data_IF_139726390391
#
_entry.id   IF_139726390391
#
_cell.length_a   1.000
_cell.length_b   1.000
_cell.length_c   1.000
_cell.angle_alpha   90.00
_cell.angle_beta   90.00
_cell.angle_gamma   90.00
#
_symmetry.space_group_name_H-M   'P 1'
#
loop_
_entity.id
_entity.type
_entity.pdbx_description
1 polymer ?
#
# COMPACT_ATOMS: atom_id res chain seq x y z
N UNK A 1 -10.84 -21.63 -0.06
CA UNK A 1 -11.94 -22.71 0.43
C UNK A 1 -11.29 -23.95 0.56
N UNK A 2 -10.82 -24.58 -0.02
CA UNK A 2 -10.26 -25.70 -0.34
C UNK A 2 -9.62 -26.34 1.18
N UNK A 3 -8.63 -25.63 1.51
CA UNK A 3 -7.94 -26.58 2.84
C UNK A 3 -9.26 -26.11 4.03
N UNK A 4 -10.11 -25.75 3.64
CA UNK A 4 -11.49 -25.53 4.94
C UNK A 4 -12.45 -26.67 4.88
N UNK A 5 -12.58 -27.27 3.64
CA UNK A 5 -13.19 -28.65 3.51
C UNK A 5 -12.31 -29.68 3.58
N UNK A 6 -11.13 -29.41 3.30
CA UNK A 6 -10.52 -30.83 3.18
C UNK A 6 -9.26 -31.12 4.21
N UNK A 7 -9.16 -30.16 4.90
CA UNK A 7 -8.42 -30.90 6.18
C UNK A 7 -9.27 -31.18 7.22
N UNK A 8 -10.56 -31.00 7.50
CA UNK A 8 -11.25 -31.47 8.52
C UNK A 8 -11.43 -32.60 8.07
N UNK A 9 -12.17 -32.94 6.42
CA UNK A 9 -12.60 -34.49 6.16
C UNK A 9 -10.88 -35.15 6.02
N UNK A 10 -10.15 -35.41 6.13
CA UNK A 10 -8.83 -36.19 6.04
C UNK A 10 -8.61 -36.20 7.46
N UNK A 11 -8.86 -35.51 8.39
CA UNK A 11 -8.73 -35.83 9.49
C UNK A 11 -7.30 -35.16 10.25
N UNK A 12 -7.13 -34.16 9.39
CA UNK A 12 -5.52 -33.58 9.36
C UNK A 12 -5.91 -32.34 10.45
N UNK A 13 -6.82 -31.52 10.49
CA UNK A 13 -7.34 -30.47 11.76
C UNK A 13 -8.89 -30.70 12.13
N UNK A 14 -9.51 -30.35 13.22
CA UNK A 14 -11.05 -30.67 13.77
C UNK A 14 -11.48 -29.29 13.25
N UNK A 15 -12.68 -29.44 12.42
CA UNK A 15 -13.47 -28.24 12.53
C UNK A 15 -13.08 -27.05 13.18
N UNK A 16 -12.98 -27.37 14.85
CA UNK A 16 -12.81 -26.10 15.78
C UNK A 16 -11.22 -25.15 15.21
N UNK A 17 -10.47 -26.15 15.17
CA UNK A 17 -9.13 -25.22 14.52
C UNK A 17 -9.00 -24.69 13.39
N UNK A 18 -9.56 -25.57 12.25
CA UNK A 18 -9.93 -24.87 11.38
C UNK A 18 -10.50 -23.59 11.30
N UNK A 19 -11.83 -23.08 11.71
CA UNK A 19 -12.47 -22.09 12.07
C UNK A 19 -11.59 -20.95 13.44
N UNK A 20 -10.84 -21.78 14.32
CA UNK A 20 -10.26 -20.68 14.62
C UNK A 20 -9.10 -19.92 13.80
N UNK A 21 -8.14 -20.84 13.27
CA UNK A 21 -7.36 -20.21 12.04
C UNK A 21 -7.93 -18.75 11.22
N UNK A 22 -9.40 -19.26 10.35
CA UNK A 22 -9.90 -18.47 9.77
C UNK A 22 -10.36 -17.67 10.26
N UNK A 23 -11.02 -17.49 11.71
CA UNK A 23 -11.38 -16.60 12.33
C UNK A 23 -10.85 -15.77 13.00
N UNK A 24 -9.57 -15.90 12.68
CA UNK A 24 -7.81 -14.91 13.42
C UNK A 24 -7.87 -13.72 13.28
N UNK A 25 -7.79 -12.89 14.42
CA UNK A 25 -7.73 -10.93 14.12
C UNK A 25 -6.89 -10.46 12.99
N UNK A 26 -5.54 -11.09 12.82
CA UNK A 26 -5.27 -10.75 11.44
C UNK A 26 -5.76 -11.38 9.92
N UNK A 27 -6.50 -12.02 9.91
CA UNK A 27 -7.21 -12.70 8.62
C UNK A 27 -8.11 -11.94 8.66
N UNK A 28 -9.04 -11.72 9.80
CA UNK A 28 -10.03 -10.50 9.44
C UNK A 28 -9.70 -8.96 9.30
N UNK A 29 -8.40 -8.30 10.07
CA UNK A 29 -7.59 -7.80 9.28
C UNK A 29 -7.64 -7.02 7.95
N UNK A 30 -6.83 -8.41 7.37
CA UNK A 30 -6.37 -8.82 5.87
C UNK A 30 -8.12 -8.24 5.15
N UNK A 31 -8.89 -9.09 5.31
CA UNK A 31 -10.28 -9.32 4.91
C UNK A 31 -10.32 -7.50 4.44
N UNK A 32 -10.29 -6.65 5.77
CA UNK A 32 -10.86 -5.97 6.10
C UNK A 32 -9.96 -4.85 4.78
N UNK A 33 -8.54 -4.99 5.15
CA UNK A 33 -8.04 -4.37 4.17
C UNK A 33 -8.26 -4.55 2.55
N UNK A 34 -8.56 -5.40 2.19
CA UNK A 34 -8.68 -6.23 1.17
C UNK A 34 -10.32 -5.26 0.14
N UNK A 35 -11.18 -5.32 1.56
CA UNK A 35 -12.40 -4.71 1.45
C UNK A 35 -11.92 -3.17 0.41
N UNK A 36 -11.40 -2.48 1.66
CA UNK A 36 -11.12 -1.33 1.50
C UNK A 36 -10.22 -1.12 -0.20
N UNK A 37 -9.30 -1.74 0.01
CA UNK A 37 -8.56 -1.94 -1.30
C UNK A 37 -9.63 -1.57 -2.43
N UNK A 38 -10.34 -2.76 -2.95
CA UNK A 38 -11.02 -3.14 -3.98
C UNK A 38 -12.25 -1.55 -3.94
N UNK A 39 -12.47 -1.37 -3.18
CA UNK A 39 -13.73 0.12 -2.97
C UNK A 39 -12.80 1.09 -3.32
N UNK A 40 -11.59 1.43 -3.08
CA UNK A 40 -10.56 2.44 -3.32
C UNK A 40 -10.30 2.28 -4.96
N UNK A 41 -9.93 0.84 -5.57
CA UNK A 41 -9.66 0.15 -7.03
C UNK A 41 -11.32 1.46 -7.67
N UNK A 42 -12.47 0.38 -7.44
CA UNK A 42 -13.71 0.93 -7.83
C UNK A 42 -13.90 2.00 -8.35
N UNK A 43 -13.71 2.73 -7.52
CA UNK A 43 -13.80 4.45 -7.35
C UNK A 43 -13.04 5.12 -7.84
N UNK A 44 -11.78 5.00 -8.16
CA UNK A 44 -10.94 5.29 -8.96
C UNK A 44 -10.68 6.43 -7.89
N UNK A 45 -10.70 6.61 -6.56
CA UNK A 45 -9.97 7.62 -5.53
C UNK A 45 -8.15 7.60 -5.58
N UNK A 46 -7.34 5.93 -5.75
CA UNK A 46 -6.16 5.95 -5.94
C UNK A 46 -5.82 6.42 -7.09
N UNK A 47 -6.04 6.40 -8.10
CA UNK A 47 -5.55 7.37 -9.27
C UNK A 47 -5.34 8.83 -9.33
N UNK A 48 -6.44 9.31 -8.36
CA UNK A 48 -6.27 10.98 -7.76
C UNK A 48 -5.08 10.96 -6.93
N UNK A 49 -5.34 10.12 -5.96
CA UNK A 49 -4.16 10.00 -5.07
C UNK A 49 -2.68 10.19 -5.71
N UNK A 50 -2.62 8.93 -6.60
CA UNK A 50 -1.07 9.15 -7.66
C UNK A 50 -1.32 10.49 -8.48
N UNK A 51 -2.04 10.94 -9.19
CA UNK A 51 -1.92 12.26 -9.80
C UNK A 51 -1.44 12.81 -8.96
N UNK A 52 -1.99 13.52 -8.02
CA UNK A 52 -1.87 14.65 -6.93
C UNK A 52 -0.27 14.64 -6.35
N UNK A 53 0.21 13.31 -6.12
CA UNK A 53 1.10 12.92 -5.65
C UNK A 53 2.56 13.23 -6.17
N UNK A 54 2.01 12.93 -7.85
CA UNK A 54 3.07 12.83 -8.57
C UNK A 54 3.63 14.91 -9.24
N UNK A 55 2.15 15.38 -9.26
CA UNK A 55 1.88 16.78 -9.00
C UNK A 55 2.45 17.30 -8.19
N UNK A 56 2.65 17.00 -7.02
CA UNK A 56 3.32 17.74 -5.60
C UNK A 56 4.92 17.56 -6.07
N UNK A 57 5.36 16.91 -6.29
CA UNK A 57 7.17 16.50 -6.52
C UNK A 57 7.24 17.28 -8.00
N UNK A 58 6.63 17.49 -8.53
CA UNK A 58 6.46 18.25 -9.67
C UNK A 58 6.88 17.26 -10.92
N UNK A 59 6.65 18.24 -12.35
CA UNK A 59 7.21 16.82 -13.52
C UNK A 59 7.89 18.16 -14.29
N UNK A 60 8.92 19.22 -13.83
CA UNK A 60 9.73 20.22 -14.52
C UNK A 60 11.11 19.11 -14.72
N UNK A 61 11.55 18.12 -13.87
CA UNK A 61 12.69 17.41 -14.31
C UNK A 61 12.39 15.54 -14.52
N UNK A 62 13.18 15.00 -14.80
CA UNK A 62 13.29 13.58 -15.19
C UNK A 62 12.96 12.82 -13.33
N UNK A 63 14.04 13.65 -12.81
CA UNK A 63 14.29 13.34 -11.50
C UNK A 63 13.06 13.40 -10.66
N UNK A 64 12.60 14.28 -10.73
CA UNK A 64 11.20 14.75 -9.75
C UNK A 64 9.90 14.11 -10.31
N UNK A 65 10.04 14.01 -11.45
CA UNK A 65 8.65 12.71 -11.82
C UNK A 65 8.87 11.51 -11.66
N UNK A 66 10.30 10.60 -11.23
CA UNK A 66 10.35 9.59 -10.64
C UNK A 66 10.24 9.47 -9.48
N UNK A 67 10.74 10.21 -9.02
CA UNK A 67 10.18 10.55 -7.48
C UNK A 67 8.94 10.48 -7.00
N UNK A 68 7.91 11.39 -7.43
CA UNK A 68 6.90 11.71 -7.59
C UNK A 68 6.24 10.58 -7.63
N UNK A 69 6.36 9.64 -9.08
CA UNK A 69 5.88 7.98 -9.04
C UNK A 69 6.10 7.30 -7.96
N UNK A 70 7.35 7.22 -7.87
CA UNK A 70 7.36 6.47 -6.50
C UNK A 70 6.97 6.19 -5.13
N UNK A 71 6.97 7.77 -4.75
CA UNK A 71 6.16 8.66 -3.65
C UNK A 71 5.03 8.12 -3.74
N UNK A 72 4.03 8.41 -4.88
CA UNK A 72 2.47 7.95 -5.05
C UNK A 72 2.44 6.41 -4.81
N UNK A 73 3.37 5.34 -5.33
CA UNK A 73 3.77 3.83 -5.47
C UNK A 73 3.93 3.56 -4.05
N UNK A 74 4.47 3.74 -3.55
CA UNK A 74 4.98 3.89 -1.97
C UNK A 74 3.78 3.68 -1.41
N UNK A 75 3.32 5.16 -1.16
CA UNK A 75 2.13 5.75 -0.20
C UNK A 75 0.82 5.04 -0.61
N UNK A 76 0.68 4.60 -1.84
CA UNK A 76 -0.59 3.70 -2.42
C UNK A 76 -0.26 2.27 -1.95
N UNK A 77 0.93 1.49 -1.80
CA UNK A 77 1.17 0.66 -1.83
C UNK A 77 1.11 -0.04 -0.32
N UNK A 78 1.08 0.83 0.95
CA UNK A 78 0.99 0.96 1.87
C UNK A 78 -0.71 0.15 2.14
N UNK A 79 -1.37 0.56 1.83
CA UNK A 79 -2.74 0.42 1.73
C UNK A 79 -3.79 -0.56 0.47
N UNK A 80 -3.20 -0.30 -0.79
CA UNK A 80 -3.44 -1.66 -1.82
C UNK A 80 -2.36 -2.60 -2.31
N UNK A 81 -2.85 -3.62 -2.35
CA UNK A 81 -1.40 -4.61 -3.03
C UNK A 81 -0.98 -3.97 -4.01
N UNK A 82 0.14 -4.30 -4.00
CA UNK A 82 1.62 -3.87 -4.65
C UNK A 82 0.90 -3.52 -6.15
N UNK A 83 0.67 -5.05 -6.64
CA UNK A 83 0.25 -5.43 -7.75
C UNK A 83 -1.04 -4.49 -8.64
N UNK A 84 -2.17 -3.77 -7.82
CA UNK A 84 -2.76 -3.38 -8.20
C UNK A 84 -2.05 -1.82 -8.45
N UNK A 85 -1.37 -0.98 -7.33
CA UNK A 85 -0.59 0.16 -7.51
C UNK A 85 0.20 -0.46 -8.32
N UNK A 86 0.90 -1.15 -9.18
CA UNK A 86 2.10 -0.87 -10.54
C UNK A 86 0.96 -1.26 -11.38
N UNK A 87 0.07 -2.02 -11.28
CA UNK A 87 -1.00 -2.09 -12.62
C UNK A 87 -1.69 -0.85 -12.85
N UNK A 88 -2.16 -0.04 -12.17
CA UNK A 88 -2.50 1.19 -12.31
C UNK A 88 -1.65 2.74 -12.74
N UNK A 89 -0.39 2.63 -12.18
CA UNK A 89 0.54 3.58 -12.72
C UNK A 89 1.04 3.39 -13.92
N UNK A 90 0.77 1.72 -14.26
CA UNK A 90 1.39 1.89 -15.38
C UNK A 90 0.92 2.34 -16.65
N UNK A 91 -0.41 2.62 -17.39
CA UNK A 91 -0.69 3.32 -18.21
C UNK A 91 -0.37 4.59 -18.03
N UNK A 92 -0.60 5.35 -17.02
CA UNK A 92 -0.35 6.77 -16.45
C UNK A 92 1.32 7.03 -16.49
N UNK A 93 2.15 6.04 -16.08
CA UNK A 93 3.79 6.17 -16.82
C UNK A 93 3.60 5.77 -18.20
N UNK A 94 3.21 4.92 -19.04
CA UNK A 94 3.28 5.07 -20.56
C UNK A 94 2.74 6.25 -21.17
N UNK A 95 2.08 6.43 -20.77
CA UNK A 95 1.30 8.09 -21.49
C UNK A 95 2.77 9.09 -21.15
N UNK A 96 3.38 9.21 -19.87
CA UNK A 96 4.22 10.10 -19.64
C UNK A 96 5.53 9.82 -20.49
N UNK A 97 5.61 8.55 -20.83
CA UNK A 97 7.22 8.22 -21.79
C UNK A 97 6.76 8.36 -22.93
N UNK A 98 5.32 8.31 -23.26
CA UNK A 98 5.01 8.57 -24.90
C UNK A 98 5.10 10.61 -25.35
N UNK A 99 5.41 10.81 -24.15
CA UNK A 99 6.07 12.21 -24.37
C UNK A 99 7.15 12.97 -24.34
N UNK A 100 8.14 11.89 -24.01
CA UNK A 100 9.78 11.99 -24.00
C UNK A 100 10.13 11.32 -24.76
N UNK A 101 10.91 11.90 -25.53
CA UNK A 101 11.92 12.15 -26.89
C UNK A 101 13.02 11.33 -25.96
N UNK A 102 12.82 9.87 -26.39
CA UNK A 102 14.30 9.11 -25.85
C UNK A 102 14.27 7.60 -24.66
N UNK A 103 14.31 6.93 -24.80
CA UNK A 103 14.26 5.75 -23.56
C UNK A 103 15.05 5.49 -22.05
N UNK A 104 15.59 6.78 -21.97
CA UNK A 104 16.24 7.10 -20.69
C UNK A 104 15.79 7.25 -19.36
N UNK A 105 14.24 7.49 -19.69
CA UNK A 105 13.43 7.83 -18.23
C UNK A 105 12.61 5.88 -18.01
N UNK A 106 12.28 5.42 -19.13
CA UNK A 106 11.58 3.83 -19.22
C UNK A 106 11.98 3.32 -18.13
N UNK A 107 13.09 2.95 -17.70
CA UNK A 107 13.72 2.34 -16.95
C UNK A 107 13.41 2.79 -15.61
N UNK A 108 14.28 3.42 -15.36
CA UNK A 108 13.98 4.49 -13.92
C UNK A 108 12.65 4.18 -13.18
N UNK A 109 11.81 5.11 -14.54
CA UNK A 109 10.41 4.83 -14.39
C UNK A 109 9.51 3.89 -13.66
N UNK A 110 9.69 3.12 -14.43
CA UNK A 110 8.81 1.62 -14.58
C UNK A 110 9.51 0.75 -13.36
N UNK A 111 10.85 0.64 -13.33
CA UNK A 111 11.80 0.02 -11.97
C UNK A 111 11.19 0.36 -11.03
N UNK A 112 11.19 2.28 -10.61
CA UNK A 112 10.71 3.05 -9.60
C UNK A 112 9.83 2.64 -9.17
N UNK A 113 8.33 2.64 -10.05
CA UNK A 113 6.91 2.14 -9.65
C UNK A 113 7.25 0.85 -8.99
N UNK A 114 7.37 -0.27 -9.34
CA UNK A 114 7.98 -1.55 -9.09
C UNK A 114 8.45 -1.76 -7.79
N UNK A 115 9.49 -1.36 -7.73
CA UNK A 115 10.61 -1.61 -6.41
C UNK A 115 9.72 -0.68 -5.34
N UNK A 116 8.64 0.75 -5.84
CA UNK A 116 8.38 1.30 -4.14
C UNK A 116 6.77 0.74 -4.21
N UNK A 117 6.67 0.12 -5.35
CA UNK A 117 5.13 -0.59 -4.73
C UNK A 117 5.74 -1.68 -3.75
N UNK A 118 6.82 -2.19 -3.95
CA UNK A 118 7.27 -3.16 -2.97
C UNK A 118 7.72 -2.92 -1.36
N UNK A 119 8.82 -1.77 -1.34
CA UNK A 119 8.95 -1.30 -0.15
C UNK A 119 7.64 -0.54 0.35
N UNK A 120 6.76 -0.37 0.16
CA UNK A 120 5.85 0.63 -0.10
C UNK A 120 4.66 -0.01 0.77
N UNK A 121 4.81 -1.35 0.67
CA UNK A 121 3.79 -2.57 1.06
C UNK A 121 4.59 -2.73 2.67
N UNK A 122 5.52 -2.71 3.02
CA UNK A 122 6.21 -2.75 3.99
C UNK A 122 5.51 -2.06 5.36
N UNK A 123 5.30 -0.73 4.93
CA UNK A 123 4.69 0.40 5.57
C UNK A 123 3.64 0.52 6.48
N UNK A 124 2.96 -0.54 6.56
CA UNK A 124 1.77 -0.80 7.15
C UNK A 124 1.70 -2.44 7.33
N UNK A 125 0.60 -2.99 8.14
CA UNK A 125 0.17 -4.86 8.57
C UNK A 125 -0.45 -4.88 7.11
N UNK A 126 -1.36 -3.90 6.74
CA UNK A 126 -2.28 -4.61 5.41
C UNK A 126 -1.54 -4.43 4.39
N UNK A 127 -0.49 -3.62 4.07
CA UNK A 127 0.44 -3.45 2.26
C UNK A 127 0.81 -4.52 1.89
N UNK A 128 0.89 -5.85 2.53
CA UNK A 128 1.21 -7.07 1.67
C UNK A 128 0.85 -7.80 2.64
N UNK A 129 0.57 -9.44 2.23
CA UNK A 129 0.33 -10.32 3.45
C UNK A 129 1.50 -11.16 3.87
N UNK A 130 2.66 -11.00 3.77
CA UNK A 130 3.85 -11.41 4.29
C UNK A 130 4.02 -10.84 5.69
N UNK A 131 3.46 -9.19 5.95
CA UNK A 131 3.67 -8.72 6.92
C UNK A 131 2.71 -9.04 8.17
N UNK A 132 1.73 -9.51 7.65
CA UNK A 132 0.44 -10.24 8.37
C UNK A 132 1.31 -11.39 8.95
N UNK A 133 1.28 -12.02 8.13
CA UNK A 133 2.11 -13.99 8.86
C UNK A 133 3.65 -13.75 9.54
N UNK A 134 4.09 -12.67 8.99
CA UNK A 134 5.05 -12.50 10.29
C UNK A 134 4.92 -11.78 11.31
N UNK A 135 3.88 -10.79 11.77
CA UNK A 135 3.06 -10.66 12.98
C UNK A 135 2.38 -12.17 14.23
N UNK A 136 1.49 -13.27 13.25
CA UNK A 136 1.20 -14.16 13.84
C UNK A 136 2.27 -15.06 13.81
N UNK A 137 3.57 -15.02 13.14
CA UNK A 137 4.52 -16.24 13.73
C UNK A 137 5.76 -15.25 14.91
N UNK A 138 5.46 -14.30 14.74
CA UNK A 138 6.05 -13.61 16.14
C UNK A 138 5.31 -13.70 17.52
N UNK A 139 3.95 -12.98 17.05
CA UNK A 139 3.17 -13.81 18.31
C UNK A 139 2.99 -15.10 18.78
N UNK A 140 3.05 -16.20 18.03
CA UNK A 140 3.25 -17.49 18.43
C UNK A 140 4.58 -18.04 18.73
N UNK A 141 5.97 -17.36 18.68
CA UNK A 141 6.99 -17.58 19.17
C UNK A 141 7.35 -16.80 20.44
N UNK A 142 7.01 -15.68 20.88
CA UNK A 142 6.98 -14.47 21.64
C UNK A 142 6.33 -14.69 22.91
N UNK A 143 5.07 -14.77 22.52
CA UNK A 143 3.88 -14.05 23.05
C UNK A 143 3.10 -12.73 23.07
N UNK A 144 4.09 -12.00 22.48
CA UNK A 144 3.90 -10.50 22.31
C UNK A 144 2.53 -10.31 21.16
N UNK A 145 1.77 -9.95 20.91
CA UNK A 145 1.12 -9.06 20.38
C UNK A 145 1.61 -7.87 19.53
N UNK A 146 2.16 -7.49 18.29
CA UNK A 146 2.42 -6.17 17.42
C UNK A 146 0.90 -6.14 16.82
N UNK A 147 1.17 -4.46 17.34
CA UNK A 147 -0.16 -3.51 16.81
C UNK A 147 0.21 -2.87 15.93
N UNK A 148 -0.90 -2.65 15.20
CA UNK A 148 -0.92 -1.32 14.12
C UNK A 148 0.38 -0.95 13.69
N UNK A 149 0.14 -0.15 15.33
CA UNK A 149 1.00 1.31 15.65
C UNK A 149 2.53 0.64 14.99
N UNK A 150 2.69 -0.21 16.04
CA UNK A 150 4.37 -1.16 16.16
C UNK A 150 4.81 -1.38 14.86
N UNK A 151 4.25 -1.57 14.56
CA UNK A 151 4.82 -2.05 12.65
C UNK A 151 4.44 -1.35 12.00
N UNK A 152 3.95 -0.02 12.01
CA UNK A 152 4.18 1.15 11.59
C UNK A 152 5.16 2.09 11.70
N UNK A 153 5.76 1.62 12.95
CA UNK A 153 6.92 2.44 13.62
C UNK A 153 8.41 1.60 13.55
N UNK A 154 8.13 0.41 12.54
CA UNK A 154 9.11 -0.43 12.57
C UNK A 154 9.19 0.17 11.01
N UNK A 155 8.30 -0.09 10.12
CA UNK A 155 7.94 -0.10 8.69
C UNK A 155 7.99 1.25 8.11
N UNK A 156 7.37 2.24 8.51
CA UNK A 156 7.50 3.71 7.73
C UNK A 156 8.81 4.19 7.67
N UNK A 157 9.87 4.16 8.76
CA UNK A 157 11.63 4.13 8.85
C UNK A 157 11.88 4.13 7.51
N UNK A 158 11.70 2.09 7.27
CA UNK A 158 12.33 1.38 6.13
C UNK A 158 11.71 1.82 4.94
N UNK A 159 10.62 2.43 4.51
CA UNK A 159 10.05 2.90 3.42
C UNK A 159 10.57 4.28 3.15
N UNK A 160 10.68 5.39 4.30
CA UNK A 160 11.36 6.44 4.38
C UNK A 160 12.97 6.75 3.94
N UNK A 161 13.43 5.39 3.99
CA UNK A 161 14.84 5.63 3.75
C UNK A 161 14.95 4.43 2.39
N UNK A 162 14.35 3.83 2.16
CA UNK A 162 14.63 3.20 0.63
C UNK A 162 13.89 3.41 0.17
N UNK A 163 13.15 4.24 -0.06
CA UNK A 163 12.46 4.75 -1.21
C UNK A 163 13.13 6.04 -1.74
N UNK A 164 13.57 6.68 -1.58
CA UNK A 164 14.61 8.10 -1.39
C UNK A 164 15.74 7.06 -1.99
N UNK A 165 16.59 6.13 -1.32
CA UNK A 165 17.93 5.89 -1.58
C UNK A 165 17.59 5.08 -3.35
N UNK A 166 16.40 4.27 -3.03
CA UNK A 166 16.31 3.37 -4.95
C UNK A 166 16.09 4.95 -5.59
N UNK A 167 14.99 5.95 -5.57
CA UNK A 167 14.81 7.19 -6.37
C UNK A 167 16.57 7.63 -6.73
N UNK A 168 17.54 7.71 -5.97
CA UNK A 168 18.47 9.03 -5.88
C UNK A 168 19.37 7.63 -7.00
N UNK A 169 19.49 6.14 -6.67
CA UNK A 169 19.86 5.21 -7.73
C UNK A 169 19.73 5.29 -8.95
N UNK A 170 18.14 5.17 -8.72
CA UNK A 170 17.79 5.25 -10.81
C UNK A 170 17.43 6.56 -11.12
N UNK A 171 17.90 7.54 -10.47
CA UNK A 171 17.65 8.43 -11.22
C UNK A 171 18.90 9.05 -11.68
N UNK A 172 20.59 8.26 -11.23
CA UNK A 172 21.48 8.99 -11.14
C UNK A 172 21.73 8.83 -13.46
N UNK A 173 22.36 10.10 -13.66
CA UNK A 173 22.80 10.60 -15.00
C UNK A 173 21.67 10.63 -15.40
N UNK A 174 20.00 11.22 -14.85
CA UNK A 174 19.24 11.58 -15.45
C UNK A 174 19.33 12.97 -15.78
N UNK A 175 20.21 13.87 -16.62
CA UNK A 175 20.27 15.18 -16.55
C UNK A 175 18.65 15.21 -18.36
N UNK A 176 17.58 16.17 -17.60
CA UNK A 176 16.79 16.95 -18.31
C UNK A 176 15.91 17.36 -17.64
N UNK A 177 14.88 18.20 -18.30
CA UNK A 177 13.78 18.95 -18.12
C UNK A 177 12.53 18.16 -19.04
N UNK A 178 11.80 17.01 -18.30
CA UNK A 178 10.26 16.87 -19.59
C UNK A 178 9.78 17.10 -20.19
N UNK A 179 9.37 18.41 -19.31
CA UNK A 179 8.23 19.49 -19.42
C UNK A 179 6.76 19.12 -19.76
N UNK A 180 6.48 17.47 -19.28
CA UNK A 180 5.36 16.21 -19.30
C UNK A 180 4.69 16.95 -19.26
N UNK A 181 3.40 17.13 -19.26
CA UNK A 181 1.55 17.24 -19.25
C UNK A 181 1.01 16.20 -18.40
N UNK A 182 1.10 16.27 -17.69
CA UNK A 182 0.38 15.33 -16.64
C UNK A 182 -1.33 15.13 -17.29
N UNK A 183 -1.83 13.69 -17.10
CA UNK A 183 -2.95 13.92 -17.14
C UNK A 183 -3.62 14.58 -16.47
N UNK A 184 -5.07 15.17 -16.84
CA UNK A 184 -6.01 15.89 -15.66
C UNK A 184 -6.88 14.99 -14.35
N UNK A 185 -6.86 15.57 -12.99
CA UNK A 185 -7.31 15.04 -12.13
C UNK A 185 -9.04 14.49 -12.58
N UNK A 186 -9.12 15.71 -13.34
CA UNK A 186 -10.73 15.86 -13.01
C UNK A 186 -11.32 16.43 -11.53
N UNK A 187 -13.00 16.65 -12.02
CA UNK A 187 -13.53 17.06 -10.31
C UNK A 187 -13.93 15.95 -9.80
N UNK A 188 -14.40 16.09 -8.40
CA UNK A 188 -14.25 15.35 -7.44
C UNK A 188 -15.78 14.40 -7.61
N UNK A 189 -15.59 13.19 -7.76
CA UNK A 189 -17.18 12.34 -7.63
C UNK A 189 -17.51 12.49 -6.50
N UNK A 190 -18.89 11.92 -6.33
CA UNK A 190 -19.14 11.58 -4.70
C UNK A 190 -18.63 9.85 -4.77
N UNK A 191 -18.41 9.07 -5.44
CA UNK A 191 -17.84 8.11 -5.21
C UNK A 191 -16.66 7.79 -4.23
N UNK A 192 -15.79 8.44 -4.92
CA UNK A 192 -14.44 9.02 -4.52
C UNK A 192 -14.49 9.31 -3.22
N UNK A 193 -15.74 10.44 -2.96
CA UNK A 193 -15.42 11.46 -1.86
C UNK A 193 -15.77 10.51 -0.70
N UNK A 194 -16.89 9.55 -0.89
CA UNK A 194 -17.18 8.21 0.07
C UNK A 194 -16.28 7.43 0.66
N UNK A 195 -15.49 6.90 -0.36
CA UNK A 195 -14.41 5.89 -0.95
C UNK A 195 -13.25 6.72 0.54
N UNK A 196 -13.10 7.57 0.34
CA UNK A 196 -11.74 8.40 1.06
C UNK A 196 -12.11 8.95 2.15
N UNK A 197 -13.56 9.23 2.75
CA UNK A 197 -13.83 9.26 4.16
C UNK A 197 -14.05 8.06 5.12
N UNK A 198 -14.57 6.51 4.35
CA UNK A 198 -14.67 5.23 4.90
C UNK A 198 -13.18 4.90 5.46
N UNK A 199 -12.25 5.25 4.13
CA UNK A 199 -10.80 4.76 4.23
C UNK A 199 -10.20 5.47 5.15
N UNK A 200 -10.54 6.87 5.66
CA UNK A 200 -9.61 8.14 6.61
C UNK A 200 -10.54 7.19 7.86
N UNK A 201 -11.91 7.34 8.18
CA UNK A 201 -11.99 6.52 9.34
C UNK A 201 -11.88 5.43 9.76
N UNK A 202 -11.53 4.35 8.45
CA UNK A 202 -11.27 3.00 8.91
C UNK A 202 -9.60 2.64 9.46
N UNK A 203 -8.76 3.72 8.28
CA UNK A 203 -7.38 3.62 8.79
C UNK A 203 -7.31 4.11 10.27
N UNK A 204 -8.23 5.31 10.25
CA UNK A 204 -8.24 6.17 11.92
C UNK A 204 -8.47 5.38 13.18
N UNK A 205 -9.35 4.20 12.85
CA UNK A 205 -10.06 3.28 13.63
C UNK A 205 -8.64 2.58 14.07
N UNK A 206 -8.09 2.13 13.28
CA UNK A 206 -7.07 0.95 12.67
C UNK A 206 -5.75 1.50 13.63
N UNK A 207 -5.47 2.79 13.50
CA UNK A 207 -4.37 3.55 13.80
C UNK A 207 -4.77 3.89 15.13
N UNK A 208 -5.67 4.21 15.98
CA UNK A 208 -5.78 4.20 17.69
C UNK A 208 -6.38 2.74 18.20
N UNK A 209 -6.38 1.86 17.65
CA UNK A 209 -7.05 1.15 18.29
C UNK A 209 -6.29 0.62 20.08
N UNK A 210 -5.29 0.48 19.86
CA UNK A 210 -4.09 0.47 21.08
C UNK A 210 -3.76 1.66 21.49
N UNK A 211 -3.65 2.55 21.10
CA UNK A 211 -2.45 3.41 20.95
C UNK A 211 -3.15 5.07 20.70
N UNK A 212 -3.13 6.22 21.78
CA UNK A 212 -2.64 6.59 22.94
C UNK A 212 -3.51 6.11 23.94
N UNK A 213 -2.55 5.44 24.92
CA UNK A 213 -3.66 5.08 26.35
C UNK A 213 -4.63 3.70 26.45
N UNK A 214 -3.55 3.08 25.65
CA UNK A 214 -4.55 1.71 25.40
C UNK A 214 -5.36 1.76 24.33
N UNK A 215 -5.96 3.23 23.62
CA UNK A 215 -7.09 3.37 22.39
C UNK A 215 -8.25 3.37 22.66
N UNK A 216 -9.12 3.13 21.77
CA UNK A 216 -10.92 3.26 22.31
C UNK A 216 -10.79 1.33 22.16
N UNK A 217 -10.10 0.33 22.45
CA UNK A 217 -10.04 -0.77 22.40
C UNK A 217 -10.11 -1.16 24.07
N UNK A 218 -9.53 -0.25 24.95
CA UNK A 218 -9.50 -0.39 26.46
C UNK A 218 -10.95 0.57 26.41
N UNK A 219 -11.40 1.14 26.04
CA UNK A 219 -12.98 2.23 26.67
C UNK A 219 -13.98 1.00 26.59
N UNK A 220 -14.32 0.15 24.90
CA UNK A 220 -15.16 -0.50 25.24
C UNK A 220 -14.54 -1.93 25.56
N UNK A 221 -13.75 -2.14 26.61
CA UNK A 221 -13.36 -3.23 26.90
C UNK A 221 -13.36 -4.81 26.01
N UNK A 222 -12.49 -4.22 24.66
CA UNK A 222 -12.66 -5.49 23.91
C UNK A 222 -11.30 -5.94 23.59
#
# INVERSE_FOLDING_TARGET
LLPLALLPLLGVLTPAQVGQAYGSPLILLLLGGFILSRAMEHSGAHRRIALNMVRLFGAQSDRQLVFGFMAASAVLSMWISNTATTLMLLPVALAVLEQVKGDRLAIPLLLGIAYAASVGGIGTPIGTPPNLVFMQVYEDNTGDVVTFTEWMAWGLPVVLCLVPLIALWLTRGLEGGSGVELPPVGEWRPEERRVMWVFALTALAWVTRATPYGGWSAWLRL
#
